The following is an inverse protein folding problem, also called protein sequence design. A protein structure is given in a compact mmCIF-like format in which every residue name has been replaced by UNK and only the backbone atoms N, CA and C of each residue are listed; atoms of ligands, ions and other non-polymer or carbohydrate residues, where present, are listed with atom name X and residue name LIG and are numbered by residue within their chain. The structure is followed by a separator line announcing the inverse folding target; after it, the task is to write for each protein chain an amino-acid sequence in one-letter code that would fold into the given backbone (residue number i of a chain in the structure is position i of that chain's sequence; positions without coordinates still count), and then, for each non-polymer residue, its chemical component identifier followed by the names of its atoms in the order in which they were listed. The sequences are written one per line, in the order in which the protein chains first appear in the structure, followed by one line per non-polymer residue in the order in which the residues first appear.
data_IF_430954488392
#
_entry.id   IF_430954488392
#
_cell.length_a   1.000
_cell.length_b   1.000
_cell.length_c   1.000
_cell.angle_alpha   90.00
_cell.angle_beta   90.00
_cell.angle_gamma   90.00
#
_symmetry.space_group_name_H-M   'P 1'
#
loop_
_entity.id
_entity.type
_entity.pdbx_description
1 polymer ?
#
# COMPACT_ATOMS: atom_id res chain seq x y z
N UNK A 1 -21.89 1.41 11.16
CA UNK A 1 -20.85 1.14 11.87
C UNK A 1 -19.86 1.43 10.09
N UNK A 2 -19.59 2.24 10.73
CA UNK A 2 -18.16 2.98 9.36
C UNK A 2 -17.01 2.02 9.25
N UNK A 3 -17.03 1.88 8.37
CA UNK A 3 -16.00 1.12 7.51
C UNK A 3 -14.93 2.32 7.37
N UNK A 4 -14.00 1.54 8.14
CA UNK A 4 -12.05 1.96 7.86
C UNK A 4 -11.35 1.64 6.28
N UNK A 5 -11.28 3.23 5.89
CA UNK A 5 -10.94 2.75 4.44
C UNK A 5 -9.93 3.85 4.07
N UNK A 6 -8.86 3.07 3.74
CA UNK A 6 -7.62 3.56 3.28
C UNK A 6 -7.70 4.91 2.75
N UNK A 7 -6.75 5.76 2.79
CA UNK A 7 -6.58 7.10 2.10
C UNK A 7 -5.06 7.38 2.02
N UNK A 8 -4.87 7.15 0.48
CA UNK A 8 -3.09 7.55 0.29
C UNK A 8 -3.00 8.81 0.60
N UNK A 9 -1.59 8.64 0.95
CA UNK A 9 -0.67 10.64 1.71
C UNK A 9 0.31 10.32 0.62
N UNK A 10 0.93 11.52 0.08
CA UNK A 10 2.39 11.43 -0.69
C UNK A 10 1.91 11.15 -1.83
N UNK A 11 3.29 10.86 -2.33
CA UNK A 11 3.23 10.81 -4.08
C UNK A 11 3.83 9.71 -4.61
N UNK A 12 4.16 9.02 -5.57
CA UNK A 12 4.70 7.97 -6.18
C UNK A 12 5.82 8.77 -6.99
N UNK A 13 6.56 8.30 -7.02
CA UNK A 13 7.74 9.10 -7.94
C UNK A 13 8.96 8.09 -8.58
N UNK A 14 9.30 7.89 -9.51
CA UNK A 14 10.47 6.89 -10.34
C UNK A 14 11.42 7.58 -10.48
N UNK A 15 12.46 7.64 -9.96
CA UNK A 15 14.02 7.85 -10.22
C UNK A 15 14.66 7.41 -11.67
N UNK A 16 16.16 8.25 -11.94
CA UNK A 16 16.35 8.03 -13.30
C UNK A 16 17.17 6.53 -13.46
N UNK A 17 17.13 5.69 -12.53
CA UNK A 17 17.76 4.59 -12.56
C UNK A 17 16.52 3.40 -12.64
N UNK A 18 15.20 3.96 -12.31
CA UNK A 18 13.70 2.85 -12.41
C UNK A 18 13.47 2.36 -11.01
N UNK A 19 14.16 2.96 -9.90
CA UNK A 19 13.63 2.91 -9.04
C UNK A 19 12.18 3.58 -8.19
N UNK A 20 11.80 2.87 -7.87
CA UNK A 20 10.52 3.84 -6.92
C UNK A 20 10.12 4.05 -5.36
N UNK A 21 9.76 5.47 -5.57
CA UNK A 21 9.95 6.51 -4.40
C UNK A 21 8.24 6.68 -4.05
N UNK A 22 8.27 6.32 -2.65
CA UNK A 22 6.98 6.96 -2.05
C UNK A 22 7.60 8.13 -1.52
N UNK A 23 7.20 9.26 -1.49
CA UNK A 23 7.23 10.51 -0.54
C UNK A 23 6.36 11.03 -0.04
N UNK A 24 6.47 11.24 1.72
CA UNK A 24 4.90 11.30 2.00
C UNK A 24 5.42 12.98 2.14
N UNK A 25 3.90 13.67 3.07
CA UNK A 25 4.24 15.36 2.83
C UNK A 25 5.47 15.67 4.16
N UNK A 26 5.76 15.05 4.37
CA UNK A 26 7.06 15.26 5.05
C UNK A 26 8.47 15.97 4.56
N UNK A 27 7.93 15.16 2.99
CA UNK A 27 9.29 15.49 2.20
C UNK A 27 10.71 13.88 2.59
N UNK A 28 9.80 12.95 3.09
CA UNK A 28 10.41 11.62 3.58
C UNK A 28 10.33 10.42 2.43
N UNK A 29 11.37 10.34 2.06
CA UNK A 29 11.81 9.38 0.54
C UNK A 29 11.80 7.78 1.09
N UNK A 30 11.49 6.97 0.81
CA UNK A 30 10.94 5.35 0.80
C UNK A 30 11.28 4.69 -0.38
N UNK A 31 11.83 4.25 -0.43
CA UNK A 31 12.35 3.58 -1.86
C UNK A 31 11.53 2.11 -1.30
N UNK A 32 10.92 1.71 -2.43
CA UNK A 32 9.98 1.07 -2.66
C UNK A 32 10.07 -0.11 -3.38
N UNK A 33 9.32 -1.10 -3.84
CA UNK A 33 9.75 -2.13 -4.43
C UNK A 33 7.90 -2.15 -5.41
N UNK A 34 7.96 -2.64 -6.67
CA UNK A 34 6.43 -2.85 -7.62
C UNK A 34 5.69 -3.07 -7.20
N UNK A 35 5.62 -4.23 -5.57
CA UNK A 35 4.43 -4.35 -4.79
C UNK A 35 3.89 -3.39 -3.96
N UNK A 36 4.94 -2.92 -3.52
CA UNK A 36 4.43 -2.04 -2.82
C UNK A 36 3.88 -0.76 -3.14
N UNK A 37 4.43 -0.42 -4.37
CA UNK A 37 4.08 0.82 -5.09
C UNK A 37 2.10 0.53 -5.31
N UNK A 38 2.09 -0.94 -5.78
CA UNK A 38 1.20 -1.42 -6.73
C UNK A 38 0.35 -1.22 -5.10
N UNK A 39 0.12 -1.84 -4.46
CA UNK A 39 -0.67 -1.85 -3.01
C UNK A 39 -1.10 -0.58 -2.32
N UNK A 40 0.07 0.28 -2.50
CA UNK A 40 -0.31 1.39 -1.94
C UNK A 40 -1.10 2.69 -3.30
N UNK A 41 -1.03 2.01 -4.33
CA UNK A 41 -1.81 2.90 -5.52
C UNK A 41 -3.27 1.96 -5.20
N UNK A 42 -3.50 0.82 -5.15
CA UNK A 42 -5.06 0.25 -4.83
C UNK A 42 -5.50 0.65 -3.52
N UNK A 43 -5.07 0.85 -2.57
CA UNK A 43 -5.71 0.74 -1.32
C UNK A 43 -6.78 2.25 -1.07
N UNK A 44 -6.16 3.36 -1.72
CA UNK A 44 -7.40 4.49 -1.54
C UNK A 44 -8.77 4.47 -2.10
N UNK A 45 -9.50 4.43 -0.41
CA UNK A 45 -10.60 4.14 -0.85
C UNK A 45 -11.19 2.71 -0.58
N UNK A 46 -10.42 1.82 -0.40
CA UNK A 46 -10.76 0.92 0.10
C UNK A 46 -10.40 0.17 1.52
N UNK A 47 -11.40 -0.94 2.01
CA UNK A 47 -10.67 -1.61 3.10
C UNK A 47 -9.88 -2.22 3.19
N UNK A 48 -9.28 -2.35 4.43
CA UNK A 48 -8.34 -3.89 4.34
C UNK A 48 -9.14 -5.40 3.49
N UNK A 49 -10.17 -5.53 3.92
CA UNK A 49 -10.64 -6.96 3.07
C UNK A 49 -10.49 -6.39 1.61
N UNK A 50 -11.00 -5.43 1.46
CA UNK A 50 -10.98 -5.26 0.21
C UNK A 50 -9.80 -5.19 -0.98
N UNK A 51 -8.29 -4.93 -0.25
CA UNK A 51 -7.41 -4.55 -0.60
C UNK A 51 -7.17 -5.92 -0.36
N UNK A 52 -7.31 -7.33 0.16
CA UNK A 52 -6.58 -8.19 0.67
C UNK A 52 -7.17 -9.31 -0.58
N UNK A 53 -8.88 -9.24 -0.26
CA UNK A 53 -9.45 -10.14 -1.84
C UNK A 53 -8.71 -9.90 -3.17
N UNK A 54 -8.33 -8.19 -3.50
CA UNK A 54 -7.68 -7.85 -4.76
C UNK A 54 -6.70 -8.64 -4.99
N UNK A 55 -5.79 -8.28 -4.27
CA UNK A 55 -4.36 -9.21 -4.43
C UNK A 55 -4.71 -10.55 -4.59
N UNK A 56 -5.27 -11.26 -3.65
CA UNK A 56 -5.49 -12.69 -3.80
C UNK A 56 -6.18 -13.19 -5.12
N UNK A 57 -6.84 -12.24 -5.96
CA UNK A 57 -7.62 -12.54 -6.64
C UNK A 57 -6.52 -12.23 -8.05
N UNK A 58 -6.02 -11.54 -8.00
CA UNK A 58 -4.63 -10.90 -8.86
C UNK A 58 -3.16 -12.49 -8.84
N UNK A 59 -3.41 -13.01 -7.44
CA UNK A 59 -2.19 -13.59 -7.61
C UNK A 59 -2.45 -14.87 -7.24
N UNK A 60 -4.16 -15.32 -7.70
CA UNK A 60 -4.61 -16.70 -7.64
C UNK A 60 -4.53 -17.58 -6.27
N UNK A 61 -3.57 -16.97 -5.07
CA UNK A 61 -4.21 -17.58 -3.66
C UNK A 61 -5.28 -16.95 -2.88
N UNK A 62 -5.27 -17.53 -1.80
CA UNK A 62 -6.41 -17.77 -0.87
C UNK A 62 -6.00 -16.69 0.06
N UNK A 63 -7.27 -15.91 -0.08
CA UNK A 63 -7.08 -14.40 1.07
C UNK A 63 -6.64 -14.63 2.20
N UNK A 64 -6.64 -15.56 2.98
CA UNK A 64 -6.24 -16.02 4.38
C UNK A 64 -4.87 -15.91 4.18
N UNK A 65 -3.96 -16.27 3.10
CA UNK A 65 -2.46 -16.28 3.21
C UNK A 65 -2.24 -14.66 3.10
N UNK A 66 -2.94 -13.86 2.34
CA UNK A 66 -2.35 -12.84 1.77
C UNK A 66 -2.32 -11.40 3.27
N UNK A 67 -3.25 -11.79 4.16
CA UNK A 67 -3.87 -10.84 4.82
C UNK A 67 -2.46 -10.49 6.24
N UNK A 68 -1.99 -11.60 6.71
CA UNK A 68 -0.71 -11.23 7.48
C UNK A 68 0.34 -10.35 7.19
N UNK A 69 1.16 -11.04 6.05
CA UNK A 69 2.07 -9.47 4.90
C UNK A 69 1.22 -8.61 4.75
N UNK A 70 0.28 -8.56 4.17
CA UNK A 70 -0.83 -7.06 3.94
C UNK A 70 -0.63 -6.22 5.11
N UNK A 71 -1.12 -6.61 6.27
CA UNK A 71 -1.20 -5.99 7.69
C UNK A 71 0.32 -5.12 7.86
N UNK A 72 1.63 -5.93 8.17
CA UNK A 72 2.59 -5.85 8.17
C UNK A 72 2.95 -4.31 6.86
N UNK A 73 2.59 -4.73 5.66
CA UNK A 73 3.09 -3.35 4.85
C UNK A 73 2.25 -2.41 5.09
N UNK A 74 1.02 -2.41 5.53
CA UNK A 74 0.04 -1.31 5.94
C UNK A 74 0.16 -0.76 7.05
N UNK A 75 1.10 -1.46 8.16
CA UNK A 75 1.06 -0.73 9.58
C UNK A 75 2.43 -0.09 8.81
N UNK A 76 3.69 -0.75 8.46
CA UNK A 76 4.56 0.12 7.70
C UNK A 76 4.46 1.42 6.87
N UNK A 77 3.21 1.31 6.04
CA UNK A 77 3.23 2.49 5.14
C UNK A 77 1.93 3.85 6.20
N UNK A 78 1.20 3.51 7.36
CA UNK A 78 0.77 4.38 8.43
C UNK A 78 2.34 4.95 8.66
N UNK A 79 3.22 4.09 9.52
CA UNK A 79 3.85 4.98 10.04
C UNK A 79 4.75 5.57 9.89
N UNK A 80 5.13 5.50 8.11
CA UNK A 80 5.77 6.24 7.06
C UNK A 80 4.86 7.52 6.60
N UNK A 81 4.05 7.95 7.28
CA UNK A 81 3.00 8.70 6.69
C UNK A 81 2.88 9.08 5.06
N UNK A 82 2.15 7.32 4.95
CA UNK A 82 2.18 6.90 3.53
C UNK A 82 0.32 6.68 3.14
N UNK A 83 0.29 6.41 4.42
CA UNK A 83 -1.53 6.27 4.52
C UNK A 83 -2.17 6.52 5.82
N UNK A 84 -3.36 6.49 5.52
CA UNK A 84 -4.48 7.10 6.61
C UNK A 84 -4.85 6.60 6.92
#
# INVERSE_FOLDING_TARGET
MEEIRYKRKGELFRDEEGNLLLVNESNEAYRVDEIVAYIWTICDGKTFDEVAQEIASQGDVDVEEVKPPLQDLIDKLKAASLLE
#
